data_IF_303888069784
#
_entry.id   IF_303888069784
#
_cell.length_a   1.000
_cell.length_b   1.000
_cell.length_c   1.000
_cell.angle_alpha   90.00
_cell.angle_beta   90.00
_cell.angle_gamma   90.00
#
_symmetry.space_group_name_H-M   'P 1'
#
loop_
_entity.id
_entity.type
_entity.pdbx_description
1 polymer ?
#
# COMPACT_ATOMS: atom_id res chain seq x y z
N UNK A 1 -10.64 -7.31 -24.77
CA UNK A 1 -11.43 -6.98 -24.06
C UNK A 1 -11.44 -6.39 -22.83
N UNK A 2 -11.38 -5.03 -23.00
CA UNK A 2 -10.85 -4.29 -21.32
C UNK A 2 -11.69 -5.07 -20.75
N UNK A 3 -10.99 -5.44 -19.42
CA UNK A 3 -11.33 -5.93 -17.82
C UNK A 3 -11.81 -4.52 -17.32
N UNK A 4 -12.97 -4.01 -17.42
CA UNK A 4 -13.59 -3.08 -16.37
C UNK A 4 -13.39 -3.29 -14.70
N UNK A 5 -12.73 -3.27 -14.30
CA UNK A 5 -12.13 -3.22 -12.80
C UNK A 5 -13.52 -2.38 -11.99
N UNK A 6 -14.88 -3.06 -11.32
CA UNK A 6 -15.92 -2.53 -11.06
C UNK A 6 -14.82 -1.83 -9.58
N UNK A 7 -15.02 -0.10 -9.36
CA UNK A 7 -14.73 0.36 -8.37
C UNK A 7 -15.68 0.36 -7.52
N UNK A 8 -15.33 -1.12 -6.28
CA UNK A 8 -16.14 -1.07 -5.38
C UNK A 8 -15.83 -0.09 -4.38
N UNK A 9 -17.09 0.23 -3.46
CA UNK A 9 -16.55 1.45 -2.64
C UNK A 9 -16.55 0.19 -1.43
N UNK A 10 -15.36 0.71 -0.05
CA UNK A 10 -15.40 0.45 0.87
C UNK A 10 -16.90 0.65 1.81
N UNK A 11 -17.23 -0.52 2.27
CA UNK A 11 -18.53 -0.11 3.66
C UNK A 11 -17.80 0.27 4.76
N UNK A 12 -18.09 1.44 5.16
CA UNK A 12 -17.47 1.67 6.80
C UNK A 12 -18.10 0.86 7.50
N UNK A 13 -19.20 0.24 7.82
CA UNK A 13 -19.47 -0.92 8.75
C UNK A 13 -19.25 -2.18 8.16
N UNK A 14 -18.33 -2.78 7.21
CA UNK A 14 -17.81 -3.85 6.77
C UNK A 14 -16.35 -3.41 6.35
N UNK A 15 -15.39 -3.18 6.61
CA UNK A 15 -14.38 -3.25 6.19
C UNK A 15 -13.35 -3.77 6.68
N UNK A 16 -11.94 -3.90 6.35
CA UNK A 16 -10.60 -4.59 6.90
C UNK A 16 -9.26 -3.80 6.80
N UNK A 17 -8.68 -3.40 7.72
CA UNK A 17 -7.48 -3.42 7.46
C UNK A 17 -6.32 -4.04 7.10
N UNK A 18 -5.78 -3.73 5.64
CA UNK A 18 -4.71 -4.46 5.05
C UNK A 18 -3.34 -3.88 4.95
N UNK A 19 -2.24 -4.71 4.82
CA UNK A 19 -0.76 -4.34 5.03
C UNK A 19 -0.20 -4.55 3.96
N UNK A 20 -0.17 -3.54 3.00
CA UNK A 20 0.61 -3.51 1.91
C UNK A 20 1.75 -4.51 1.44
N UNK A 21 2.73 -4.38 2.60
CA UNK A 21 3.92 -5.35 2.78
C UNK A 21 3.41 -6.37 3.87
N UNK A 22 3.35 -7.51 3.63
CA UNK A 22 2.87 -8.41 4.75
C UNK A 22 3.33 -7.65 5.98
N UNK A 23 2.70 -8.09 7.23
CA UNK A 23 2.93 -7.77 8.79
C UNK A 23 4.16 -8.97 9.33
N UNK A 24 4.23 -10.27 8.74
CA UNK A 24 5.13 -11.24 9.17
C UNK A 24 6.50 -11.11 8.48
N UNK A 25 6.55 -9.71 7.42
CA UNK A 25 8.15 -9.43 7.19
C UNK A 25 8.27 -7.94 7.85
N UNK A 26 7.32 -7.06 7.65
CA UNK A 26 7.44 -5.64 8.39
C UNK A 26 7.69 -5.91 10.00
N UNK A 27 6.91 -6.04 10.74
CA UNK A 27 6.51 -7.03 12.21
C UNK A 27 5.93 -5.32 12.95
N UNK A 28 5.84 -4.71 12.07
CA UNK A 28 4.83 -3.16 12.42
C UNK A 28 3.39 -3.08 12.14
N UNK A 29 2.67 -2.08 13.12
CA UNK A 29 1.39 -1.84 12.18
C UNK A 29 1.69 -0.28 12.07
N UNK A 30 3.09 0.47 11.33
CA UNK A 30 3.00 1.65 10.91
C UNK A 30 1.91 1.93 9.98
N UNK A 31 1.10 3.46 10.17
CA UNK A 31 0.45 4.08 8.96
C UNK A 31 0.56 4.11 7.67
N UNK A 32 1.69 4.10 7.10
CA UNK A 32 2.23 4.39 5.91
C UNK A 32 2.31 2.63 5.44
N UNK A 33 2.11 1.83 6.11
CA UNK A 33 1.75 0.85 5.02
C UNK A 33 0.67 -0.25 5.60
N UNK A 34 -0.21 0.71 5.62
CA UNK A 34 -1.77 0.30 6.46
C UNK A 34 -3.04 1.06 4.86
N UNK A 35 -3.87 0.56 4.42
CA UNK A 35 -4.87 0.75 3.84
C UNK A 35 -6.57 -0.19 4.13
N UNK A 36 -7.53 0.49 4.19
CA UNK A 36 -8.73 0.00 4.54
C UNK A 36 -9.03 -0.91 3.12
N UNK A 37 -9.41 -1.74 3.23
CA UNK A 37 -9.96 -2.87 1.98
C UNK A 37 -11.11 -3.61 2.65
N UNK A 38 -11.64 -4.29 1.38
CA UNK A 38 -12.71 -5.81 1.91
C UNK A 38 -12.30 -6.91 2.55
N UNK A 39 -12.39 -7.31 3.72
CA UNK A 39 -12.38 -8.58 4.69
C UNK A 39 -12.10 -9.75 3.48
N UNK A 40 -13.03 -10.08 2.52
CA UNK A 40 -12.81 -10.88 1.28
C UNK A 40 -10.94 -10.63 0.74
N UNK A 41 -11.01 -9.29 0.15
CA UNK A 41 -9.67 -9.49 -0.32
C UNK A 41 -8.20 -9.60 0.77
N UNK A 42 -8.33 -9.01 2.31
CA UNK A 42 -7.80 -8.80 2.79
C UNK A 42 -6.86 -10.57 3.24
N UNK A 43 -8.57 -11.50 3.49
CA UNK A 43 -8.30 -12.95 3.45
C UNK A 43 -7.37 -13.33 2.33
N UNK A 44 -8.03 -13.31 0.83
CA UNK A 44 -7.38 -13.51 -0.06
C UNK A 44 -5.71 -13.43 -0.36
N UNK A 45 -5.10 -11.99 0.34
CA UNK A 45 -3.89 -11.32 0.06
C UNK A 45 -3.41 -12.44 1.28
N UNK A 46 -3.76 -12.41 2.14
CA UNK A 46 -2.67 -12.34 3.30
C UNK A 46 -1.37 -12.13 3.61
N UNK A 47 -0.37 -13.30 3.59
CA UNK A 47 0.98 -12.54 4.12
C UNK A 47 1.49 -12.63 2.20
N UNK A 48 0.71 -12.91 1.40
CA UNK A 48 1.92 -12.40 -0.42
C UNK A 48 1.58 -10.80 -0.31
N UNK A 49 2.74 -10.65 -1.18
CA UNK A 49 3.46 -9.75 -1.53
C UNK A 49 2.37 -8.87 -3.02
N UNK A 50 2.26 -7.56 -3.04
CA UNK A 50 0.91 -7.45 -3.55
C UNK A 50 2.09 -6.77 -5.53
N UNK A 51 1.54 -7.35 -6.08
CA UNK A 51 1.85 -7.03 -7.37
C UNK A 51 2.35 -5.00 -7.73
N UNK A 52 3.09 -4.83 -8.32
CA UNK A 52 3.86 -4.00 -8.62
C UNK A 52 2.91 -2.54 -9.21
N UNK A 53 2.45 -3.35 -10.27
CA UNK A 53 0.87 -2.23 -10.59
C UNK A 53 0.08 -2.04 -9.60
N UNK A 54 -0.23 -2.50 -8.62
CA UNK A 54 -0.36 -1.69 -7.07
C UNK A 54 -0.18 -0.76 -6.74
N UNK A 55 1.15 -0.08 -6.63
CA UNK A 55 1.92 0.64 -5.87
C UNK A 55 1.26 1.94 -6.11
N UNK A 56 1.45 2.23 -7.54
CA UNK A 56 0.26 3.38 -7.97
C UNK A 56 -0.81 4.02 -6.97
N UNK A 57 -1.56 3.13 -7.25
CA UNK A 57 -3.18 3.02 -6.84
C UNK A 57 -3.14 3.13 -5.29
N UNK A 58 -2.17 2.37 -4.22
CA UNK A 58 -1.56 2.29 -2.98
C UNK A 58 -1.40 3.92 -2.47
N UNK A 59 -0.53 4.28 -3.16
CA UNK A 59 0.34 5.83 -3.12
C UNK A 59 -0.90 6.67 -3.18
N UNK A 60 -1.84 6.69 -4.44
CA UNK A 60 -2.98 7.14 -4.29
C UNK A 60 -4.09 7.63 -3.24
N UNK A 61 -4.10 6.36 -2.61
CA UNK A 61 -4.70 6.53 -1.50
C UNK A 61 -4.33 6.75 -0.38
N UNK A 62 -3.20 6.84 -0.19
CA UNK A 62 -2.30 6.74 0.99
C UNK A 62 -2.27 8.72 0.95
N UNK A 63 -2.13 8.90 0.15
CA UNK A 63 -2.26 10.95 -0.44
C UNK A 63 -3.64 10.76 0.08
N UNK A 64 -4.34 10.59 -0.53
CA UNK A 64 -5.79 11.23 -0.08
C UNK A 64 -6.39 11.24 1.33
N UNK A 65 -5.55 10.08 2.13
CA UNK A 65 -5.84 9.62 3.12
C UNK A 65 -5.26 10.84 4.01
N UNK A 66 -3.86 11.52 3.90
CA UNK A 66 -3.34 11.90 4.34
C UNK A 66 -3.64 13.85 4.15
N UNK A 67 -4.71 14.17 2.99
CA UNK A 67 -4.82 15.41 2.94
C UNK A 67 -6.14 15.53 3.76
N UNK A 68 -6.97 14.64 3.49
CA UNK A 68 -8.40 14.96 4.81
C UNK A 68 -7.92 14.71 5.80
N UNK A 69 -6.68 13.79 6.61
CA UNK A 69 -6.20 13.94 7.98
C UNK A 69 -6.08 15.27 8.23
N UNK A 70 -4.81 15.88 7.17
CA UNK A 70 -4.62 17.51 7.34
C UNK A 70 -5.35 18.20 7.30
N UNK A 71 -6.30 17.77 7.13
CA UNK A 71 -7.98 19.05 6.61
C UNK A 71 -8.76 18.65 7.52
N UNK A 72 -8.85 17.72 8.79
CA UNK A 72 -9.96 17.43 9.32
C UNK A 72 -9.17 17.54 10.73
N UNK A 73 -8.13 17.08 11.06
CA UNK A 73 -7.59 16.26 12.38
C UNK A 73 -7.26 17.88 13.13
N UNK A 74 -6.85 17.97 14.64
CA UNK A 74 -6.12 19.12 15.19
C UNK A 74 -4.28 18.99 14.99
N UNK A 75 -4.07 19.95 15.03
CA UNK A 75 -2.73 20.07 14.67
C UNK A 75 -1.67 19.00 15.08
N UNK A 76 -2.15 18.93 16.87
CA UNK A 76 -0.75 17.67 17.61
C UNK A 76 -1.51 16.35 17.05
N UNK A 77 -2.85 16.08 16.41
CA UNK A 77 -3.23 15.13 15.91
C UNK A 77 -2.48 14.49 14.88
N UNK A 78 -2.43 15.31 13.91
CA UNK A 78 -1.83 15.34 12.54
C UNK A 78 -0.63 15.09 12.69
N UNK A 79 0.46 15.61 13.40
CA UNK A 79 1.73 15.59 13.92
C UNK A 79 2.37 14.28 14.55
N UNK A 80 1.53 13.99 14.98
CA UNK A 80 1.77 12.27 15.74
C UNK A 80 1.54 11.66 15.14
N UNK A 81 0.39 11.75 14.24
CA UNK A 81 -0.15 11.08 12.83
C UNK A 81 1.23 10.63 11.80
N UNK A 82 1.87 11.87 11.65
CA UNK A 82 2.27 11.65 10.30
C UNK A 82 4.34 11.13 10.64
N UNK A 83 4.25 11.19 12.11
CA UNK A 83 5.56 10.61 12.62
C UNK A 83 6.16 9.29 11.81
N UNK A 84 5.30 8.19 12.23
CA UNK A 84 5.24 7.17 11.21
C UNK A 84 5.34 7.30 9.63
N UNK A 85 4.99 8.10 9.47
CA UNK A 85 5.53 8.20 7.52
C UNK A 85 6.55 8.92 7.70
N UNK A 86 6.64 10.08 8.21
CA UNK A 86 8.15 10.54 8.23
C UNK A 86 9.49 9.39 8.29
N UNK A 87 9.14 8.66 9.51
CA UNK A 87 10.24 7.88 9.75
C UNK A 87 10.46 6.66 8.52
N UNK A 88 9.12 6.10 8.31
CA UNK A 88 8.99 4.87 7.24
C UNK A 88 9.18 5.33 6.14
N UNK A 89 8.89 6.20 5.34
CA UNK A 89 9.30 6.76 3.96
C UNK A 89 10.67 7.87 4.33
N UNK A 90 11.07 7.94 4.81
CA UNK A 90 12.65 9.03 4.86
C UNK A 90 11.67 10.31 4.44
N UNK A 91 10.85 10.90 4.75
CA UNK A 91 10.34 12.09 4.20
C UNK A 91 10.85 13.01 5.53
N UNK A 92 11.23 14.41 4.90
CA UNK A 92 11.85 15.13 6.44
C UNK A 92 10.84 16.97 6.08
N UNK A 93 9.64 16.44 5.66
CA UNK A 93 8.77 17.76 5.69
C UNK A 93 7.40 17.23 5.78
N UNK A 94 6.66 17.67 6.22
CA UNK A 94 5.21 17.81 6.14
C UNK A 94 4.41 18.09 4.96
N UNK A 95 5.04 19.18 4.21
CA UNK A 95 4.26 19.83 2.55
C UNK A 95 5.00 18.35 1.56
N UNK A 96 5.90 17.97 1.97
CA UNK A 96 6.44 16.60 0.83
C UNK A 96 5.51 15.45 1.31
N UNK A 97 4.72 15.06 2.09
CA UNK A 97 3.82 14.16 2.35
C UNK A 97 2.12 14.82 1.52
N UNK A 98 1.74 15.89 1.72
CA UNK A 98 1.05 16.73 1.01
C UNK A 98 1.29 16.96 -0.63
N UNK A 99 2.25 16.40 -1.23
CA UNK A 99 2.89 16.37 -2.26
C UNK A 99 2.91 14.89 -3.04
N UNK A 100 1.82 14.63 -4.10
CA UNK A 100 1.52 13.30 -4.80
C UNK A 100 2.62 12.86 -5.23
N UNK A 101 3.75 13.28 -5.92
CA UNK A 101 4.83 13.23 -6.63
C UNK A 101 6.06 12.60 -5.72
N UNK A 102 6.37 14.02 -4.32
CA UNK A 102 6.98 13.46 -4.06
C UNK A 102 7.04 12.23 -2.95
N UNK A 103 5.20 11.85 -2.60
CA UNK A 103 4.90 10.79 -1.62
C UNK A 103 5.20 9.25 -2.60
N UNK A 104 4.92 9.92 -3.96
CA UNK A 104 5.35 8.49 -4.76
C UNK A 104 6.80 8.09 -4.62
N UNK A 105 7.70 9.05 -4.73
CA UNK A 105 9.24 8.76 -4.82
C UNK A 105 9.40 8.70 -3.72
N UNK A 106 9.14 8.71 -2.44
CA UNK A 106 9.46 8.25 -1.23
C UNK A 106 8.85 6.95 -1.23
N UNK A 107 7.93 6.37 -1.43
CA UNK A 107 6.79 5.26 -1.54
C UNK A 107 8.05 4.17 -2.14
N UNK A 108 8.21 4.69 -3.45
CA UNK A 108 8.96 3.68 -4.78
C UNK A 108 10.49 3.26 -4.00
N UNK A 109 11.06 4.46 -3.18
CA UNK A 109 12.75 3.94 -2.77
C UNK A 109 12.89 3.43 -1.85
N UNK A 110 11.26 3.10 -0.72
CA UNK A 110 11.82 2.44 0.25
C UNK A 110 11.03 1.46 0.13
N UNK A 111 9.40 1.03 -0.53
CA UNK A 111 9.06 -0.60 -0.92
C UNK A 111 9.66 -0.77 -1.69
N UNK A 112 10.19 -0.92 -2.99
CA UNK A 112 10.49 -1.38 -4.25
C UNK A 112 11.59 -2.35 -3.47
N UNK A 113 12.41 -1.86 -2.55
CA UNK A 113 13.60 -2.48 -1.80
C UNK A 113 13.42 -3.72 -0.78
N UNK A 114 12.37 -3.14 -0.32
CA UNK A 114 11.60 -4.31 0.84
C UNK A 114 10.78 -5.08 -0.04
N UNK A 115 10.11 -5.34 -1.18
CA UNK A 115 9.37 -5.99 -1.97
C UNK A 115 10.85 -7.16 -2.35
N UNK A 116 11.77 -6.63 -3.34
CA UNK A 116 13.17 -7.58 -3.71
C UNK A 116 13.54 -8.28 -2.78
N UNK A 117 13.95 -7.68 -1.01
CA UNK A 117 14.46 -8.31 0.00
C UNK A 117 12.88 -9.79 0.47
N UNK A 118 12.05 -9.29 0.42
CA UNK A 118 10.86 -10.47 1.00
C UNK A 118 10.65 -11.48 -0.06
N UNK A 119 10.88 -11.42 -1.69
CA UNK A 119 10.76 -12.17 -2.28
C UNK A 119 11.98 -13.21 -2.03
N UNK A 120 13.25 -12.50 -1.77
CA UNK A 120 14.88 -13.12 -1.32
C UNK A 120 13.84 -14.25 -0.31
N UNK A 121 13.48 -14.09 0.71
CA UNK A 121 13.25 -14.37 1.85
C UNK A 121 12.26 -15.50 1.61
N UNK A 122 11.66 -15.52 0.23
CA UNK A 122 10.59 -16.42 0.01
C UNK A 122 9.11 -16.17 0.15
N UNK A 123 9.24 -14.76 0.22
CA UNK A 123 7.62 -14.38 0.05
C UNK A 123 6.66 -14.54 -1.32
N UNK A 124 5.73 -14.88 -1.57
CA UNK A 124 5.38 -14.91 -2.83
C UNK A 124 4.27 -13.80 -2.83
N UNK A 125 4.30 -13.76 -4.47
CA UNK A 125 3.48 -12.58 -5.16
C UNK A 125 1.95 -13.04 -5.19
N UNK A 126 1.05 -11.80 -4.77
CA UNK A 126 -0.42 -12.53 -4.54
C UNK A 126 -0.75 -12.86 -5.76
N UNK A 127 -1.51 -14.04 -6.00
CA UNK A 127 -2.34 -14.12 -7.25
C UNK A 127 -4.01 -13.48 -7.26
N UNK A 128 -4.11 -12.70 -7.75
CA UNK A 128 -5.11 -12.05 -8.04
C UNK A 128 -6.27 -13.13 -8.20
N UNK A 129 -7.24 -13.40 -7.79
CA UNK A 129 -8.62 -14.30 -8.58
C UNK A 129 -8.77 -14.15 -9.46
N UNK A 130 -9.03 -14.59 -10.46
CA UNK A 130 -9.76 -14.91 -11.30
C UNK A 130 -9.03 -13.98 -12.32
N UNK A 131 -7.32 -13.56 -12.66
CA UNK A 131 -6.74 -12.44 -13.30
C UNK A 131 -5.37 -13.99 -13.16
N UNK A 132 -5.79 -14.82 -14.58
CA UNK A 132 -4.25 -15.45 -14.77
C UNK A 132 -2.97 -14.62 -15.35
N UNK A 133 -1.86 -14.85 -15.10
CA UNK A 133 -0.87 -14.21 -15.45
C UNK A 133 -0.67 -15.58 -16.37
N UNK A 134 -0.67 -15.94 -17.69
CA UNK A 134 -0.18 -16.42 -18.82
C UNK A 134 1.20 -15.84 -18.88
N UNK A 135 2.04 -16.58 -17.98
CA UNK A 135 3.93 -17.01 -18.20
C UNK A 135 4.49 -17.13 -19.77
N UNK A 136 4.33 -16.58 -20.41
CA UNK A 136 5.35 -17.01 -21.68
C UNK A 136 6.49 -16.91 -21.49
N UNK A 137 6.17 -18.55 -20.91
CA UNK A 137 7.79 -19.23 -20.49
C UNK A 137 8.19 -19.72 -22.60
N UNK A 138 8.98 -18.74 -22.75
CA UNK A 138 9.98 -19.37 -24.10
C UNK A 138 11.06 -19.12 -23.83
N UNK A 139 11.76 -20.12 -23.97
CA UNK A 139 13.37 -20.32 -24.37
C UNK A 139 13.10 -22.03 -24.75
N UNK A 140 14.33 -22.25 -25.21
CA UNK A 140 15.32 -21.12 -25.66
C UNK A 140 15.49 -21.20 -27.05
#
# INVERSE_FOLDING_TARGET
MPHQHKKRCIDPEKFSLDHYLPWSFIAHDQLWNLVPTTPEINSAKSNNLPPSQFLAKFVEAQHTGLLICHEKMAKNAWNQTIENYIEGLNIYTQDDLLDLEKLTNAYSNVVQPLISLATNQGFKLWQIPGVTCSSVITHP
#
